data_IF_387999218398
#
_entry.id   IF_387999218398
#
_cell.length_a   1.000
_cell.length_b   1.000
_cell.length_c   1.000
_cell.angle_alpha   90.00
_cell.angle_beta   90.00
_cell.angle_gamma   90.00
#
_symmetry.space_group_name_H-M   'P 1'
#
loop_
_entity.id
_entity.type
_entity.pdbx_description
1 polymer ?
#
# COMPACT_ATOMS: atom_id res chain seq x y z
N UNK A 1 -18.37 -22.94 -16.99
CA UNK A 1 -16.93 -23.51 -18.20
C UNK A 1 -15.34 -21.58 -18.10
N UNK A 2 -15.75 -21.53 -18.37
CA UNK A 2 -15.08 -19.89 -19.42
C UNK A 2 -14.42 -19.19 -17.47
N UNK A 3 -15.37 -18.82 -16.62
CA UNK A 3 -14.90 -18.40 -15.57
C UNK A 3 -13.46 -19.63 -14.71
N UNK A 4 -13.74 -21.11 -14.95
CA UNK A 4 -12.74 -21.41 -14.05
C UNK A 4 -11.41 -21.57 -14.79
N UNK A 5 -11.25 -21.22 -15.83
CA UNK A 5 -9.53 -21.42 -16.38
C UNK A 5 -9.19 -19.76 -16.35
N UNK A 6 -9.51 -19.07 -15.88
CA UNK A 6 -9.02 -17.68 -16.09
C UNK A 6 -7.60 -17.19 -14.61
N UNK A 7 -7.49 -18.29 -13.69
CA UNK A 7 -7.13 -18.28 -12.29
C UNK A 7 -5.81 -19.86 -12.36
N UNK A 8 -6.02 -20.68 -13.46
CA UNK A 8 -5.39 -21.64 -13.23
C UNK A 8 -3.94 -21.76 -12.67
N UNK A 9 -3.34 -21.57 -13.92
CA UNK A 9 -1.78 -21.38 -13.57
C UNK A 9 -1.54 -20.18 -11.92
N UNK A 10 -2.11 -19.23 -11.74
CA UNK A 10 -2.05 -18.52 -10.58
C UNK A 10 -2.42 -19.46 -9.46
N UNK A 11 -3.51 -20.52 -9.56
CA UNK A 11 -3.67 -20.94 -7.79
C UNK A 11 -2.49 -21.85 -8.01
N UNK A 12 -2.04 -22.50 -8.91
CA UNK A 12 -1.53 -24.48 -9.30
C UNK A 12 0.14 -23.84 -8.70
N UNK A 13 0.41 -22.15 -9.11
CA UNK A 13 1.65 -21.54 -8.66
C UNK A 13 1.33 -21.22 -7.24
N UNK A 14 0.64 -20.41 -6.56
CA UNK A 14 0.30 -20.09 -5.66
C UNK A 14 0.62 -21.88 -5.18
N UNK A 15 -0.18 -22.97 -5.26
CA UNK A 15 0.34 -24.20 -4.36
C UNK A 15 1.72 -24.69 -4.35
N UNK A 16 2.52 -24.69 -5.32
CA UNK A 16 3.87 -24.63 -5.62
C UNK A 16 4.68 -23.36 -4.70
N UNK A 17 4.40 -22.72 -4.74
CA UNK A 17 4.95 -21.60 -3.89
C UNK A 17 5.02 -22.07 -2.22
N UNK A 18 3.56 -22.25 -2.04
CA UNK A 18 3.31 -23.05 -0.39
C UNK A 18 4.02 -24.08 0.11
N UNK A 19 4.43 -25.12 -0.97
CA UNK A 19 5.37 -26.28 -0.78
C UNK A 19 6.87 -25.74 -0.51
N UNK A 20 7.29 -24.70 -2.02
CA UNK A 20 8.61 -24.00 -1.54
C UNK A 20 8.92 -23.25 -0.16
N UNK A 21 7.89 -22.53 0.34
CA UNK A 21 8.13 -22.20 1.44
C UNK A 21 8.12 -23.15 2.81
N UNK A 22 7.56 -24.43 2.53
CA UNK A 22 7.32 -25.13 3.73
C UNK A 22 8.89 -25.90 3.86
N UNK A 23 9.31 -26.00 2.14
CA UNK A 23 10.55 -26.83 2.50
C UNK A 23 11.72 -25.70 3.58
N UNK A 24 11.65 -23.97 3.66
CA UNK A 24 12.59 -23.32 4.22
C UNK A 24 11.71 -23.24 6.01
N UNK A 25 10.76 -23.70 6.16
CA UNK A 25 9.89 -23.01 7.32
C UNK A 25 10.62 -23.22 8.56
N UNK A 26 11.58 -24.23 8.64
CA UNK A 26 12.80 -24.70 9.64
C UNK A 26 13.77 -24.14 9.81
N UNK A 27 14.35 -23.43 8.56
CA UNK A 27 15.27 -22.51 8.24
C UNK A 27 15.00 -21.46 9.19
N UNK A 28 13.71 -20.51 8.60
CA UNK A 28 13.57 -19.25 8.63
C UNK A 28 12.95 -19.06 10.14
N UNK A 29 12.44 -20.50 11.00
CA UNK A 29 12.10 -20.19 12.28
C UNK A 29 12.82 -20.40 13.83
N UNK A 30 14.09 -20.43 13.39
CA UNK A 30 15.23 -20.62 14.25
C UNK A 30 16.75 -20.36 13.97
N UNK A 31 17.19 -19.42 14.73
CA UNK A 31 18.82 -18.88 14.62
C UNK A 31 19.28 -18.47 12.99
N UNK A 32 17.95 -17.79 12.32
CA UNK A 32 18.83 -17.25 10.70
C UNK A 32 19.02 -15.97 11.06
N UNK A 33 20.14 -15.76 9.73
CA UNK A 33 20.38 -14.77 9.70
C UNK A 33 19.99 -13.96 8.03
N UNK A 34 21.43 -13.01 7.70
CA UNK A 34 20.94 -12.08 7.12
C UNK A 34 20.93 -12.80 5.70
N UNK A 35 22.25 -13.62 5.21
CA UNK A 35 22.70 -14.22 4.40
C UNK A 35 21.72 -15.74 3.62
N UNK A 36 21.19 -16.21 4.95
CA UNK A 36 20.46 -17.56 4.94
C UNK A 36 19.01 -16.97 4.34
N UNK A 37 18.50 -15.57 4.98
CA UNK A 37 17.26 -15.00 4.52
C UNK A 37 17.26 -14.71 2.62
N UNK A 38 18.31 -14.15 2.86
CA UNK A 38 18.71 -13.38 1.42
C UNK A 38 18.96 -14.56 0.43
N UNK A 39 19.09 -16.21 1.10
CA UNK A 39 19.25 -17.18 0.08
C UNK A 39 17.77 -17.38 -0.25
N UNK A 40 17.07 -17.43 0.51
CA UNK A 40 15.58 -17.93 0.54
C UNK A 40 14.91 -16.95 -0.08
N UNK A 41 14.94 -15.72 -0.38
CA UNK A 41 14.55 -14.71 -1.31
C UNK A 41 15.09 -14.81 -2.95
N UNK A 42 16.01 -14.98 -2.87
CA UNK A 42 16.34 -15.30 -4.52
C UNK A 42 16.07 -16.82 -5.00
N UNK A 43 15.92 -18.00 -4.07
CA UNK A 43 15.04 -19.31 -4.47
C UNK A 43 13.69 -18.55 -4.70
N UNK A 44 13.04 -17.55 -4.18
CA UNK A 44 11.68 -17.15 -4.20
C UNK A 44 11.79 -16.49 -5.57
N UNK A 45 12.67 -15.37 -5.79
CA UNK A 45 12.57 -14.86 -7.52
C UNK A 45 12.92 -15.87 -8.31
N UNK A 46 13.38 -16.60 -8.38
CA UNK A 46 13.66 -17.82 -9.58
C UNK A 46 12.60 -18.44 -9.99
N UNK A 47 11.86 -18.98 -8.70
CA UNK A 47 10.36 -19.43 -8.42
C UNK A 47 9.73 -18.91 -9.28
N UNK A 48 9.34 -16.99 -8.46
CA UNK A 48 8.19 -16.55 -9.80
C UNK A 48 8.84 -15.68 -11.03
N UNK A 49 9.94 -15.94 -11.46
CA UNK A 49 10.71 -15.44 -13.19
C UNK A 49 10.11 -16.37 -13.50
N UNK A 50 10.90 -17.76 -13.40
CA UNK A 50 10.12 -19.03 -14.10
C UNK A 50 8.50 -18.77 -14.47
N UNK A 51 7.87 -18.08 -13.84
CA UNK A 51 6.28 -18.31 -14.50
C UNK A 51 5.82 -16.85 -14.76
N UNK A 52 6.23 -15.81 -14.90
CA UNK A 52 6.56 -14.30 -14.82
C UNK A 52 5.17 -14.21 -15.63
N UNK A 53 5.80 -14.55 -17.06
CA UNK A 53 4.75 -14.04 -18.24
C UNK A 53 3.64 -15.00 -18.09
N UNK A 54 3.38 -16.12 -17.95
CA UNK A 54 1.90 -16.53 -17.86
C UNK A 54 1.25 -15.90 -16.71
N UNK A 55 1.89 -15.70 -15.81
CA UNK A 55 0.98 -14.94 -14.44
C UNK A 55 0.28 -13.54 -14.96
N UNK A 56 1.24 -12.76 -15.81
CA UNK A 56 0.72 -11.34 -16.34
C UNK A 56 -0.41 -11.34 -16.86
N UNK A 57 -0.52 -12.64 -17.78
CA UNK A 57 -1.63 -12.57 -18.67
C UNK A 57 -2.12 -13.48 -18.05
N UNK A 58 -2.35 -13.94 -16.96
CA UNK A 58 -3.54 -14.55 -16.22
C UNK A 58 -3.98 -13.43 -15.25
N UNK A 59 -3.03 -12.63 -14.88
CA UNK A 59 -3.72 -11.33 -14.01
C UNK A 59 -4.59 -10.02 -14.90
N UNK A 60 -3.80 -9.95 -16.32
CA UNK A 60 -4.21 -8.48 -17.27
C UNK A 60 -5.94 -9.10 -17.31
N UNK A 61 -5.99 -10.39 -17.69
CA UNK A 61 -7.37 -10.94 -18.15
C UNK A 61 -8.13 -10.82 -16.97
N UNK A 62 -8.11 -11.50 -15.95
CA UNK A 62 -8.36 -11.32 -14.80
C UNK A 62 -8.86 -10.08 -14.13
N UNK A 63 -8.25 -9.02 -14.25
CA UNK A 63 -8.49 -7.59 -14.28
C UNK A 63 -9.33 -7.19 -15.21
N UNK A 64 -9.05 -7.05 -16.12
CA UNK A 64 -9.94 -6.39 -16.99
C UNK A 64 -11.43 -7.05 -16.74
N UNK A 65 -12.01 -7.59 -16.25
CA UNK A 65 -13.29 -8.54 -16.22
C UNK A 65 -13.94 -8.08 -14.46
N UNK A 66 -12.84 -7.94 -13.89
CA UNK A 66 -12.98 -8.33 -12.76
C UNK A 66 -12.43 -6.96 -11.40
N UNK A 67 -13.42 -6.41 -10.91
CA UNK A 67 -12.73 -5.90 -9.72
C UNK A 67 -11.50 -6.45 -8.76
N UNK A 68 -10.22 -6.02 -9.13
CA UNK A 68 -9.51 -6.61 -8.37
C UNK A 68 -8.43 -5.63 -7.46
N UNK A 69 -8.52 -5.96 -6.20
CA UNK A 69 -7.93 -4.98 -5.49
C UNK A 69 -6.65 -5.23 -5.05
N UNK A 70 -5.20 -5.12 -5.15
CA UNK A 70 -4.26 -5.01 -4.67
C UNK A 70 -3.66 -4.07 -3.29
N UNK A 71 -3.05 -5.20 -2.37
CA UNK A 71 -2.81 -4.45 -1.08
C UNK A 71 -1.38 -3.65 -1.08
N UNK A 72 -1.84 -1.94 -1.11
CA UNK A 72 -1.09 -1.24 -1.11
C UNK A 72 -0.39 -0.30 0.10
N UNK A 73 0.46 0.04 0.30
CA UNK A 73 1.21 0.40 0.94
C UNK A 73 1.47 -0.49 2.40
N UNK A 74 0.77 -1.23 2.43
CA UNK A 74 1.53 -2.73 3.85
C UNK A 74 2.34 -3.86 2.63
N UNK A 75 3.22 -4.25 3.30
CA UNK A 75 4.28 -5.10 3.32
C UNK A 75 3.23 -6.61 3.50
N UNK A 76 2.62 -7.00 4.11
CA UNK A 76 1.33 -8.57 4.58
C UNK A 76 0.22 -8.12 5.04
N UNK A 77 -0.34 -9.00 4.81
CA UNK A 77 -1.96 -8.89 5.00
C UNK A 77 -1.86 -8.78 6.86
N UNK A 78 -1.67 -9.41 7.48
CA UNK A 78 -1.28 -9.53 8.99
C UNK A 78 -2.68 -9.93 9.39
N UNK A 79 -2.99 -11.34 9.16
CA UNK A 79 -4.22 -12.12 9.61
C UNK A 79 -4.34 -11.72 10.90
N UNK A 80 -3.37 -12.25 11.81
CA UNK A 80 -3.95 -12.68 13.23
C UNK A 80 -4.56 -11.17 14.22
N UNK A 81 -4.47 -10.09 13.05
CA UNK A 81 -5.17 -8.58 13.75
C UNK A 81 -6.72 -8.98 12.58
N UNK A 82 -6.88 -9.69 11.97
CA UNK A 82 -8.40 -9.73 11.56
C UNK A 82 -8.41 -8.76 10.55
N UNK A 83 -6.81 -8.39 9.59
CA UNK A 83 -6.97 -7.62 8.58
C UNK A 83 -8.07 -8.24 6.80
N UNK A 84 -7.78 -9.31 7.00
CA UNK A 84 -8.03 -10.10 5.82
C UNK A 84 -9.68 -9.87 5.49
N UNK A 85 -10.32 -10.18 7.12
CA UNK A 85 -11.68 -9.47 6.80
C UNK A 85 -12.03 -7.75 5.88
N UNK A 86 -11.69 -7.36 6.58
CA UNK A 86 -11.45 -5.87 6.06
C UNK A 86 -11.33 -5.74 4.48
N UNK A 87 -10.08 -6.81 3.70
CA UNK A 87 -9.55 -6.58 2.88
C UNK A 87 -10.52 -7.72 2.30
N UNK A 88 -11.41 -8.13 2.56
CA UNK A 88 -12.07 -9.10 1.68
C UNK A 88 -13.42 -8.83 0.99
N UNK A 89 -13.64 -7.46 2.13
CA UNK A 89 -14.99 -7.03 1.81
C UNK A 89 -15.44 -6.14 1.00
N UNK A 90 -14.59 -5.64 -0.15
CA UNK A 90 -14.83 -5.10 -1.34
C UNK A 90 -14.53 -5.85 -2.47
N UNK A 91 -14.78 -5.81 -3.78
CA UNK A 91 -14.20 -6.16 -5.09
C UNK A 91 -14.45 -7.91 -4.92
N UNK A 92 -13.83 -8.46 -6.20
CA UNK A 92 -14.09 -9.85 -6.49
C UNK A 92 -13.16 -10.70 -6.36
N UNK A 93 -11.44 -9.87 -6.10
CA UNK A 93 -10.03 -10.34 -6.24
C UNK A 93 -9.43 -9.46 -5.51
N UNK A 94 -8.90 -10.20 -4.33
CA UNK A 94 -8.01 -9.61 -4.11
C UNK A 94 -6.33 -10.00 -3.85
N UNK A 95 -5.33 -8.95 -4.24
CA UNK A 95 -3.80 -9.33 -5.07
C UNK A 95 -3.17 -8.93 -3.51
N UNK A 96 -2.25 -10.15 -3.20
CA UNK A 96 -1.01 -9.42 -2.69
C UNK A 96 0.25 -9.18 -3.33
N UNK A 97 0.78 -8.61 -3.38
CA UNK A 97 1.71 -7.89 -4.03
C UNK A 97 2.91 -9.30 -3.11
N UNK A 98 3.93 -10.15 -3.97
CA UNK A 98 4.41 -11.29 -2.16
C UNK A 98 5.38 -10.69 -1.57
N UNK A 99 5.07 -10.82 -0.38
CA UNK A 99 5.44 -10.05 0.87
C UNK A 99 7.38 -10.31 0.89
N UNK A 100 7.39 -11.26 0.90
CA UNK A 100 9.03 -12.05 1.00
C UNK A 100 10.12 -11.33 -0.20
N UNK A 101 9.35 -11.05 -1.22
CA UNK A 101 9.73 -10.25 -2.57
C UNK A 101 10.06 -8.58 -2.16
N UNK A 102 8.92 -8.28 -1.74
CA UNK A 102 9.18 -6.66 -1.08
C UNK A 102 10.54 -6.29 0.11
N UNK A 103 10.57 -7.26 0.59
CA UNK A 103 11.85 -6.89 1.77
C UNK A 103 13.03 -7.02 1.22
N UNK A 104 13.35 -8.02 -0.04
CA UNK A 104 14.22 -7.93 -0.71
C UNK A 104 15.37 -6.78 -0.36
N UNK A 105 15.42 -5.49 -0.84
CA UNK A 105 16.07 -4.32 -0.39
C UNK A 105 16.67 -4.18 0.92
N UNK A 106 16.01 -4.29 1.86
CA UNK A 106 16.63 -4.89 3.42
C UNK A 106 17.82 -5.76 3.58
N UNK A 107 17.46 -6.81 2.82
CA UNK A 107 18.81 -7.96 2.98
C UNK A 107 19.61 -7.33 1.51
N UNK A 108 19.31 -6.39 0.87
CA UNK A 108 20.81 -6.04 -0.02
C UNK A 108 21.53 -4.85 0.57
N UNK A 109 21.25 -4.29 1.47
CA UNK A 109 21.64 -2.67 1.56
C UNK A 109 22.96 -3.34 2.67
N UNK A 110 24.41 -2.95 2.44
CA UNK A 110 25.73 -3.17 3.08
C UNK A 110 25.95 -2.00 4.01
N UNK A 111 26.04 -2.78 5.25
CA UNK A 111 26.82 -1.54 6.56
C UNK A 111 25.86 -1.46 7.65
N UNK A 112 26.45 -0.82 8.58
CA UNK A 112 25.58 -0.68 9.76
C UNK A 112 24.30 0.34 9.39
N UNK A 113 23.57 0.52 9.02
CA UNK A 113 22.85 1.44 8.32
C UNK A 113 21.11 0.73 8.65
N UNK A 114 21.09 -0.69 8.93
CA UNK A 114 20.05 -1.27 9.44
C UNK A 114 19.82 -2.11 10.33
N UNK A 115 19.33 -2.07 11.39
CA UNK A 115 18.94 -3.13 12.75
C UNK A 115 18.67 -4.63 12.32
N UNK A 116 19.88 -4.91 12.17
CA UNK A 116 19.79 -6.33 11.71
C UNK A 116 18.68 -7.18 12.27
N UNK A 117 18.54 -7.23 13.62
CA UNK A 117 17.35 -8.07 14.54
C UNK A 117 16.14 -7.29 13.94
N UNK A 118 15.55 -6.57 14.43
CA UNK A 118 14.62 -5.84 13.75
C UNK A 118 13.81 -6.51 12.22
N UNK A 119 15.13 -6.39 11.47
CA UNK A 119 15.14 -6.81 9.91
C UNK A 119 14.63 -7.98 10.07
N UNK A 120 15.27 -9.52 10.48
CA UNK A 120 15.14 -10.22 10.46
C UNK A 120 13.40 -10.61 11.34
N UNK A 121 13.83 -10.06 12.12
CA UNK A 121 12.11 -10.32 13.07
C UNK A 121 10.98 -9.74 11.81
N UNK A 122 11.02 -8.82 11.36
CA UNK A 122 10.28 -8.61 10.37
C UNK A 122 9.94 -9.32 9.06
N UNK A 123 11.01 -10.01 8.52
CA UNK A 123 10.73 -10.79 7.23
C UNK A 123 10.03 -12.37 8.12
N UNK A 124 10.39 -13.17 9.55
CA UNK A 124 10.00 -13.75 9.60
C UNK A 124 8.42 -13.36 10.49
N UNK A 125 7.95 -12.71 10.75
CA UNK A 125 6.42 -11.71 10.67
C UNK A 125 5.72 -12.09 9.17
N UNK A 126 6.31 -11.42 8.25
CA UNK A 126 5.75 -11.82 6.99
C UNK A 126 5.92 -12.68 6.11
N UNK A 127 6.98 -13.81 6.70
CA UNK A 127 6.86 -15.06 6.18
C UNK A 127 5.71 -15.97 6.84
N UNK A 128 5.79 -15.53 8.09
CA UNK A 128 4.55 -16.73 8.61
C UNK A 128 3.46 -16.32 8.29
N UNK A 129 2.72 -14.70 8.47
CA UNK A 129 1.78 -14.57 7.43
C UNK A 129 1.35 -15.14 6.31
N UNK A 130 2.38 -14.86 5.50
CA UNK A 130 2.24 -15.51 4.29
C UNK A 130 2.20 -16.89 4.04
N UNK A 131 2.88 -18.01 5.02
CA UNK A 131 2.64 -19.23 5.42
C UNK A 131 0.83 -19.29 5.72
N UNK A 132 0.13 -18.61 6.43
CA UNK A 132 -1.01 -19.17 7.07
C UNK A 132 -1.54 -18.81 6.00
N UNK A 133 -1.62 -17.51 5.60
CA UNK A 133 -2.26 -17.21 4.30
C UNK A 133 -2.54 -18.47 2.84
N UNK A 134 -1.89 -18.53 2.98
CA UNK A 134 -1.51 -20.19 1.82
C UNK A 134 -2.34 -21.00 2.48
N UNK A 135 -1.45 -21.48 3.70
CA UNK A 135 -2.55 -22.57 4.45
C UNK A 135 -3.84 -22.60 4.79
N UNK A 136 -4.43 -21.34 5.10
CA UNK A 136 -5.66 -20.90 5.25
C UNK A 136 -7.13 -20.68 4.14
N UNK A 137 -6.08 -19.67 3.19
CA UNK A 137 -6.75 -18.87 2.28
C UNK A 137 -6.56 -19.02 1.31
N UNK A 138 -6.04 -19.42 0.58
CA UNK A 138 -5.46 -19.70 -0.77
C UNK A 138 -6.21 -19.45 -1.77
N UNK A 139 -7.85 -19.67 -1.86
CA UNK A 139 -8.76 -19.95 -2.61
C UNK A 139 -9.49 -18.27 -2.50
N UNK A 140 -9.10 -17.52 -1.32
CA UNK A 140 -9.52 -15.70 -1.44
C UNK A 140 -8.98 -15.12 -1.16
N UNK A 141 -7.00 -15.20 -1.38
CA UNK A 141 -6.11 -14.11 -1.39
C UNK A 141 -5.60 -14.93 -2.71
N UNK A 142 -4.91 -13.64 -3.07
CA UNK A 142 -3.83 -14.00 -4.77
C UNK A 142 -2.74 -13.25 -4.31
N UNK A 143 -1.59 -14.28 -3.87
CA UNK A 143 -0.28 -13.91 -4.01
C UNK A 143 0.66 -13.96 -5.32
N UNK A 144 0.83 -12.74 -6.03
CA UNK A 144 1.37 -12.72 -6.87
C UNK A 144 2.78 -11.92 -7.25
N UNK A 145 4.03 -12.43 -7.76
CA UNK A 145 5.24 -11.05 -7.97
C UNK A 145 4.55 -9.96 -9.24
N UNK A 146 4.04 -9.44 -8.37
CA UNK A 146 3.81 -7.56 -8.94
C UNK A 146 4.57 -6.93 -8.69
N UNK A 147 5.53 -6.77 -8.81
CA UNK A 147 6.93 -6.02 -8.69
C UNK A 147 8.04 -6.17 -9.84
N UNK A 148 7.80 -5.02 -11.10
CA UNK A 148 8.84 -5.38 -11.44
C UNK A 148 8.72 -5.84 -12.63
N UNK A 149 7.26 -5.11 -13.82
CA UNK A 149 7.29 -5.13 -14.82
C UNK A 149 6.55 -3.92 -14.92
N UNK A 150 7.45 -3.28 -16.11
CA UNK A 150 7.36 -1.78 -16.05
C UNK A 150 8.14 -1.08 -15.51
N UNK A 151 9.35 -0.70 -16.62
CA UNK A 151 10.28 0.38 -16.63
C UNK A 151 11.58 -0.22 -17.33
N UNK A 152 11.69 -0.43 -18.87
CA UNK A 152 12.57 -1.16 -19.39
C UNK A 152 13.89 0.20 -19.54
N UNK A 153 13.27 1.53 -18.55
CA UNK A 153 14.75 2.40 -18.51
C UNK A 153 14.53 2.85 -17.21
N UNK A 154 14.96 2.39 -16.10
CA UNK A 154 15.56 2.68 -14.65
C UNK A 154 15.58 4.49 -14.61
N UNK A 155 16.33 5.17 -15.43
CA UNK A 155 16.72 6.84 -15.50
C UNK A 155 15.64 7.32 -15.74
N UNK A 156 14.51 7.24 -16.98
CA UNK A 156 13.67 7.36 -17.18
C UNK A 156 12.04 7.69 -15.94
N UNK A 157 12.17 6.67 -15.05
CA UNK A 157 12.19 6.76 -14.24
C UNK A 157 12.03 7.55 -13.01
N UNK A 158 12.97 7.57 -12.75
CA UNK A 158 13.88 8.25 -11.76
C UNK A 158 13.73 10.34 -12.24
N UNK A 159 13.72 10.07 -13.30
CA UNK A 159 13.39 11.60 -13.81
C UNK A 159 11.98 12.21 -13.87
N UNK A 160 11.05 11.20 -14.32
CA UNK A 160 9.77 11.62 -14.32
C UNK A 160 9.18 11.75 -12.53
N UNK A 161 9.72 10.97 -11.46
CA UNK A 161 9.59 10.71 -10.27
C UNK A 161 10.01 12.39 -9.52
N UNK A 162 11.19 12.59 -10.36
CA UNK A 162 12.05 13.72 -9.62
C UNK A 162 11.53 15.40 -10.06
N UNK A 163 10.65 14.80 -10.99
CA UNK A 163 10.14 16.04 -12.09
C UNK A 163 8.41 16.28 -11.33
N UNK A 164 7.93 15.09 -10.94
CA UNK A 164 6.70 14.94 -10.39
C UNK A 164 6.94 15.81 -8.88
N UNK A 165 8.17 15.41 -8.21
CA UNK A 165 8.49 15.68 -6.81
C UNK A 165 8.65 17.52 -6.79
N UNK A 166 9.14 17.95 -8.01
CA UNK A 166 9.02 19.10 -7.59
C UNK A 166 8.05 20.01 -8.16
N UNK A 167 7.10 19.67 -8.81
CA UNK A 167 5.96 19.96 -9.17
C UNK A 167 5.13 20.30 -7.81
N UNK A 168 5.12 18.87 -7.26
CA UNK A 168 4.03 18.87 -5.89
C UNK A 168 5.08 19.50 -5.02
N UNK A 169 6.18 19.76 -4.93
CA UNK A 169 6.71 20.99 -3.79
C UNK A 169 6.50 22.18 -4.61
N UNK A 170 6.60 22.49 -5.37
CA UNK A 170 5.89 24.02 -6.28
C UNK A 170 4.50 24.58 -5.66
N UNK A 171 3.51 23.25 -5.58
CA UNK A 171 2.39 23.34 -5.47
C UNK A 171 2.13 23.27 -3.65
N UNK A 172 2.57 22.88 -3.07
CA UNK A 172 2.11 22.91 -1.62
C UNK A 172 3.04 24.55 -0.93
N UNK A 173 4.14 24.53 -1.66
CA UNK A 173 4.38 26.08 -1.48
C UNK A 173 4.14 27.17 -1.91
N UNK A 174 3.32 27.12 -2.98
CA UNK A 174 2.28 27.97 -4.03
C UNK A 174 3.81 28.87 -4.80
N UNK A 175 4.79 28.12 -4.83
CA UNK A 175 6.19 29.00 -5.54
C UNK A 175 6.54 28.18 -6.46
N UNK A 176 7.35 27.99 -7.31
CA UNK A 176 8.11 27.05 -8.09
C UNK A 176 8.87 26.73 -8.03
N UNK A 177 9.81 25.68 -8.01
CA UNK A 177 10.97 25.19 -7.22
C UNK A 177 11.28 23.65 -8.66
N UNK A 178 12.62 24.30 -9.02
CA UNK A 178 12.77 23.15 -10.23
C UNK A 178 14.02 21.91 -9.27
N UNK A 179 14.73 22.77 -8.61
CA UNK A 179 15.98 21.66 -8.21
C UNK A 179 15.70 21.98 -6.19
N UNK A 180 16.93 21.54 -5.27
CA UNK A 180 17.04 21.95 -4.35
C UNK A 180 17.85 22.75 -4.10
N UNK A 181 18.83 23.28 -5.27
CA UNK A 181 19.62 24.37 -4.45
C UNK A 181 18.74 25.92 -4.85
N UNK A 182 17.52 25.56 -5.90
CA UNK A 182 16.52 26.63 -5.89
C UNK A 182 16.06 26.57 -4.05
N UNK A 183 15.14 25.99 -3.71
CA UNK A 183 14.70 25.29 -2.63
C UNK A 183 15.50 26.05 -1.68
N UNK A 184 16.49 25.58 -1.13
CA UNK A 184 17.63 25.59 -0.70
C UNK A 184 18.02 27.04 0.17
N UNK A 185 17.81 27.78 -1.18
CA UNK A 185 17.80 29.39 -1.35
C UNK A 185 17.04 30.06 -0.15
N UNK A 186 16.02 29.33 -0.11
CA UNK A 186 14.93 30.17 0.30
C UNK A 186 14.31 29.86 1.68
N UNK A 187 14.62 28.31 2.33
CA UNK A 187 14.33 27.48 3.20
C UNK A 187 15.13 26.51 3.81
N UNK A 188 16.00 27.66 4.76
CA UNK A 188 17.42 26.15 5.70
C UNK A 188 17.01 25.50 6.61
N UNK A 189 15.68 25.85 7.11
CA UNK A 189 15.22 25.93 8.46
C UNK A 189 13.70 24.81 8.86
N UNK A 190 13.48 24.28 9.52
CA UNK A 190 12.33 23.63 9.55
C UNK A 190 11.31 24.64 9.85
N UNK A 191 11.35 25.53 10.66
CA UNK A 191 10.56 26.78 10.74
C UNK A 191 10.41 27.81 9.30
N UNK A 192 11.18 28.39 8.40
CA UNK A 192 11.26 28.36 7.16
C UNK A 192 10.51 27.69 6.71
N UNK A 193 10.34 26.50 6.35
CA UNK A 193 9.70 25.69 5.52
C UNK A 193 8.29 25.48 5.99
N UNK A 194 8.21 25.22 7.09
CA UNK A 194 6.41 25.62 7.87
C UNK A 194 6.03 26.48 7.54
N UNK A 195 6.67 27.84 7.33
CA UNK A 195 6.14 28.99 7.47
C UNK A 195 5.53 29.20 5.70
N UNK A 196 6.86 28.37 4.95
CA UNK A 196 6.15 28.98 3.65
C UNK A 196 4.98 27.88 3.26
N UNK A 197 4.94 26.58 3.70
CA UNK A 197 3.63 25.56 3.54
C UNK A 197 1.78 25.91 3.50
N UNK A 198 1.90 26.18 2.21
CA UNK A 198 0.46 26.19 2.54
C UNK A 198 -0.56 25.38 4.08
N UNK A 199 -1.11 26.75 5.00
CA UNK A 199 -1.42 25.93 6.27
C UNK A 199 -2.81 25.03 6.30
N UNK A 200 -3.16 25.09 5.36
CA UNK A 200 -4.17 23.48 4.51
C UNK A 200 -3.91 22.79 4.54
N UNK A 201 -2.67 22.65 3.51
CA UNK A 201 -2.01 21.66 3.27
C UNK A 201 -0.88 21.09 4.59
N UNK A 202 -0.44 21.76 5.29
CA UNK A 202 0.60 21.58 6.47
C UNK A 202 -0.20 20.70 7.50
N UNK A 203 -1.46 21.05 7.84
CA UNK A 203 -2.07 20.15 8.87
C UNK A 203 -2.27 18.89 7.83
N UNK A 204 -2.58 18.78 6.66
CA UNK A 204 -2.62 17.07 6.04
C UNK A 204 -1.32 16.20 5.77
N UNK A 205 -0.12 17.44 6.37
CA UNK A 205 1.20 16.86 5.98
C UNK A 205 1.77 16.10 7.23
N UNK A 206 1.30 14.58 6.78
CA UNK A 206 1.57 13.90 8.40
C UNK A 206 2.31 12.78 7.67
N UNK A 207 3.72 12.51 9.01
CA UNK A 207 4.62 11.96 8.75
C UNK A 207 4.26 10.45 9.57
N UNK A 208 3.84 10.29 10.68
CA UNK A 208 3.53 9.60 11.32
C UNK A 208 2.71 8.68 11.93
N UNK A 209 1.60 9.59 12.01
CA UNK A 209 0.27 9.11 12.45
C UNK A 209 -0.65 10.47 12.74
N UNK A 210 -1.58 10.92 12.90
CA UNK A 210 -2.93 11.89 13.34
C UNK A 210 -2.27 12.94 14.07
N UNK A 211 -1.58 12.33 14.97
CA UNK A 211 -1.18 13.37 16.41
C UNK A 211 -0.45 14.05 15.44
N UNK A 212 0.50 14.27 14.54
CA UNK A 212 1.15 14.96 13.91
C UNK A 212 1.13 16.50 13.42
N UNK A 213 -0.85 16.44 13.44
CA UNK A 213 -0.95 17.42 13.12
C UNK A 213 -1.42 18.64 13.85
N UNK A 214 -1.21 18.04 15.36
CA UNK A 214 -0.31 19.05 16.62
C UNK A 214 0.61 19.50 16.70
N UNK A 215 1.61 19.07 15.71
CA UNK A 215 2.86 19.08 16.26
C UNK A 215 3.37 20.31 15.01
N UNK A 216 4.42 20.96 15.30
CA UNK A 216 5.43 21.61 14.45
C UNK A 216 6.14 20.80 13.51
N UNK A 217 6.78 21.09 12.33
CA UNK A 217 7.37 20.03 11.64
C UNK A 217 8.92 19.71 11.68
N UNK A 218 9.47 20.17 13.12
CA UNK A 218 10.76 20.12 13.56
C UNK A 218 10.65 18.74 14.54
N UNK A 219 8.72 18.89 15.01
CA UNK A 219 8.78 17.83 16.23
C UNK A 219 7.92 16.31 15.02
N UNK A 220 7.42 16.65 14.30
CA UNK A 220 6.90 15.61 13.03
C UNK A 220 8.00 14.63 12.39
N UNK A 221 9.06 15.46 11.73
CA UNK A 221 9.87 14.99 11.27
C UNK A 221 11.27 13.82 12.30
N UNK A 222 11.39 14.50 13.50
CA UNK A 222 11.95 14.31 14.68
C UNK A 222 11.13 13.14 15.30
N UNK A 223 9.66 12.83 15.24
CA UNK A 223 8.80 11.42 15.65
C UNK A 223 9.24 10.38 14.26
N UNK A 224 8.94 10.67 13.22
CA UNK A 224 9.34 10.23 12.11
C UNK A 224 10.83 8.94 12.30
N UNK A 225 11.87 10.10 12.34
CA UNK A 225 13.13 9.44 12.47
C UNK A 225 13.44 8.92 13.56
N UNK A 226 12.71 8.84 14.87
CA UNK A 226 12.44 7.93 15.80
C UNK A 226 11.94 6.34 15.78
N UNK A 227 11.08 6.40 14.69
CA UNK A 227 10.23 5.35 14.15
C UNK A 227 10.63 4.86 13.68
N UNK A 228 11.46 5.49 12.40
CA UNK A 228 12.10 4.89 11.32
C UNK A 228 13.54 4.61 12.22
N UNK A 229 14.00 3.71 12.86
CA UNK A 229 15.26 3.51 13.24
C UNK A 229 16.45 3.38 12.01
N UNK A 230 16.19 2.54 10.76
CA UNK A 230 16.69 2.97 9.75
C UNK A 230 17.45 4.25 9.26
N UNK A 231 16.45 5.22 9.44
CA UNK A 231 16.58 6.54 8.66
C UNK A 231 17.43 7.66 9.38
N UNK A 232 16.94 7.47 10.67
CA UNK A 232 18.17 8.11 11.89
C UNK A 232 19.52 7.95 11.60
N UNK A 233 20.27 6.74 11.00
CA UNK A 233 21.28 6.47 10.82
C UNK A 233 21.84 6.99 9.24
N UNK A 234 20.74 7.53 8.34
CA UNK A 234 20.64 7.88 7.16
C UNK A 234 21.06 9.41 7.14
N UNK A 235 20.40 9.94 7.88
CA UNK A 235 20.00 11.36 7.92
C UNK A 235 21.11 12.30 8.96
N UNK A 236 21.83 11.32 9.65
CA UNK A 236 22.85 12.30 10.46
C UNK A 236 23.69 13.47 10.49
N UNK A 237 24.19 13.37 8.88
CA UNK A 237 24.91 14.73 8.32
C UNK A 237 23.94 15.08 7.13
N UNK A 238 22.33 15.25 7.17
CA UNK A 238 22.08 15.97 6.09
C UNK A 238 21.32 17.41 7.33
N UNK A 239 21.21 18.69 6.36
CA UNK A 239 20.51 19.85 6.95
C UNK A 239 19.10 19.56 6.89
N UNK A 240 17.98 20.21 7.29
CA UNK A 240 16.78 20.19 7.78
C UNK A 240 15.90 20.34 6.72
N UNK A 241 16.62 20.72 5.74
CA UNK A 241 16.24 20.83 4.12
C UNK A 241 16.50 19.62 3.50
N UNK A 242 17.56 19.33 3.94
CA UNK A 242 17.68 17.68 2.99
C UNK A 242 16.74 16.39 3.63
N UNK A 243 16.93 17.02 5.08
CA UNK A 243 15.76 15.76 5.88
C UNK A 243 14.76 16.16 5.28
N UNK A 244 13.78 17.04 5.23
CA UNK A 244 12.24 17.01 5.53
C UNK A 244 12.12 17.02 3.72
N UNK A 245 13.50 16.87 2.66
CA UNK A 245 13.11 16.69 0.79
C UNK A 245 13.24 15.27 0.90
N UNK A 246 13.92 14.69 1.49
CA UNK A 246 14.12 13.29 1.34
C UNK A 246 13.54 12.52 1.66
N UNK A 247 12.99 12.63 3.29
CA UNK A 247 11.21 12.01 3.45
C UNK A 247 10.26 12.28 2.81
N UNK A 248 9.97 13.52 2.67
CA UNK A 248 8.92 14.05 1.96
C UNK A 248 8.91 13.00 0.58
N UNK A 249 9.85 13.76 -0.57
CA UNK A 249 10.16 12.44 -1.26
C UNK A 249 10.08 10.66 -1.48
N UNK A 250 10.27 10.12 -0.38
CA UNK A 250 10.05 8.91 -0.03
C UNK A 250 8.62 8.50 0.05
N UNK A 251 8.08 9.48 0.32
CA UNK A 251 5.84 9.57 0.64
C UNK A 251 5.63 9.39 -0.60
N UNK A 252 5.75 10.07 -1.33
CA UNK A 252 5.60 10.71 -2.39
C UNK A 252 5.67 9.42 -3.91
N UNK A 253 7.09 9.15 -3.43
CA UNK A 253 7.59 8.09 -4.12
C UNK A 253 6.94 6.82 -4.07
N UNK A 254 6.59 6.60 -2.73
CA UNK A 254 5.61 5.49 -2.62
C UNK A 254 4.06 5.52 -2.94
N UNK A 255 3.76 6.43 -3.37
CA UNK A 255 2.41 6.85 -3.51
C UNK A 255 2.76 6.75 -5.56
N UNK A 256 3.68 7.15 -5.74
CA UNK A 256 3.88 7.06 -7.50
C UNK A 256 3.79 5.80 -7.35
N UNK A 257 4.60 4.81 -6.88
CA UNK A 257 4.87 3.29 -7.29
C UNK A 257 3.23 2.70 -7.00
N UNK A 258 2.75 3.31 -5.89
CA UNK A 258 1.44 2.35 -5.66
C UNK A 258 0.59 2.89 -7.35
N UNK A 259 0.17 4.04 -7.45
CA UNK A 259 -0.60 4.24 -8.96
C UNK A 259 0.22 3.87 -10.04
N UNK A 260 1.11 3.55 -10.62
CA UNK A 260 1.88 3.29 -11.19
C UNK A 260 1.28 2.02 -11.51
N UNK A 261 1.88 0.93 -10.20
CA UNK A 261 1.25 -0.40 -10.48
C UNK A 261 -0.07 -0.83 -10.56
N UNK A 262 -0.92 -0.22 -9.65
CA UNK A 262 -2.41 -0.49 -9.93
C UNK A 262 -2.56 -0.01 -11.20
N UNK A 263 -2.38 1.47 -12.30
CA UNK A 263 -2.76 1.25 -13.34
C UNK A 263 -2.46 0.67 -14.35
N UNK A 264 -0.87 0.06 -14.06
CA UNK A 264 -0.92 -0.79 -15.40
C UNK A 264 -1.19 -2.17 -15.84
N UNK A 265 -1.84 -2.66 -14.14
CA UNK A 265 -1.92 -3.95 -14.11
C UNK A 265 -3.47 -4.10 -14.06
N UNK A 266 -4.23 -2.71 -14.06
CA UNK A 266 -5.77 -2.50 -14.04
C UNK A 266 -6.72 -3.22 -12.55
N UNK A 267 -5.49 -2.58 -11.44
CA UNK A 267 -5.81 -3.09 -10.87
C UNK A 267 -6.04 -1.36 -9.32
N UNK A 268 -6.83 -2.15 -8.18
CA UNK A 268 -7.51 -1.03 -7.26
C UNK A 268 -6.68 -0.81 -5.96
N UNK A 269 -5.88 -0.23 -5.71
CA UNK A 269 -5.58 0.18 -4.76
C UNK A 269 -6.04 0.23 -2.98
N UNK A 270 -5.67 -1.32 -2.35
CA UNK A 270 -6.13 -1.29 -0.85
C UNK A 270 -5.23 -0.59 0.00
N UNK A 271 -5.31 0.56 0.29
CA UNK A 271 -4.71 1.54 1.20
C UNK A 271 -5.41 1.43 2.70
N UNK A 272 -4.94 0.92 3.38
CA UNK A 272 -5.21 1.21 4.92
C UNK A 272 -4.45 2.06 5.82
N UNK A 273 -3.29 2.49 5.84
CA UNK A 273 -2.40 3.50 6.53
C UNK A 273 -2.42 4.81 6.39
N UNK A 274 -2.65 5.40 7.34
CA UNK A 274 -3.59 7.08 7.46
C UNK A 274 -2.02 7.36 6.73
N UNK A 275 -0.63 7.46 6.82
CA UNK A 275 -0.27 8.18 6.22
C UNK A 275 -0.02 7.84 4.85
N UNK A 276 -0.02 6.81 4.37
CA UNK A 276 0.21 6.52 2.78
C UNK A 276 -1.39 6.66 1.97
N UNK A 277 -2.20 6.90 3.13
CA UNK A 277 -4.07 7.40 2.61
C UNK A 277 -3.67 8.99 2.50
N UNK A 278 -3.12 9.79 3.37
CA UNK A 278 -3.09 11.18 3.78
C UNK A 278 -2.09 11.99 2.17
N UNK A 279 -1.01 11.08 1.60
CA UNK A 279 0.03 11.35 0.57
C UNK A 279 -0.64 11.20 -0.29
N UNK A 280 -1.95 9.94 -0.09
CA UNK A 280 -2.26 9.92 -1.24
C UNK A 280 -3.71 11.39 -1.45
N UNK A 281 -4.14 11.21 -1.04
CA UNK A 281 -5.25 12.42 -0.98
C UNK A 281 -4.62 14.22 -1.32
N UNK A 282 -3.04 14.15 -0.85
CA UNK A 282 -2.41 14.99 -1.30
C UNK A 282 -2.15 15.44 -2.50
N UNK A 283 -2.01 14.54 -3.89
CA UNK A 283 -2.18 14.23 -4.91
C UNK A 283 -3.10 14.09 -5.57
N UNK A 284 -4.32 13.15 -5.22
CA UNK A 284 -5.50 12.90 -6.12
C UNK A 284 -6.09 13.67 -7.17
N UNK A 285 -6.22 14.81 -6.44
CA UNK A 285 -6.64 15.58 -7.68
C UNK A 285 -5.42 15.94 -8.85
N UNK A 286 -4.69 15.64 -8.80
CA UNK A 286 -3.65 15.63 -10.13
C UNK A 286 -4.30 14.84 -10.98
N UNK A 287 -5.15 13.61 -10.71
CA UNK A 287 -5.63 12.50 -11.56
C UNK A 287 -6.88 12.38 -11.80
N UNK A 288 -8.06 13.27 -11.19
CA UNK A 288 -8.89 12.72 -11.19
C UNK A 288 -9.90 13.47 -12.77
N UNK A 289 -9.18 13.71 -13.21
CA UNK A 289 -9.43 14.33 -14.76
C UNK A 289 -9.80 13.10 -15.41
N UNK A 290 -8.99 12.15 -15.61
CA UNK A 290 -9.31 10.45 -16.28
C UNK A 290 -9.86 10.12 -15.36
N UNK A 291 -11.21 9.40 -16.14
CA UNK A 291 -12.48 8.78 -15.60
C UNK A 291 -11.63 7.70 -14.62
N UNK A 292 -10.98 6.86 -15.57
CA UNK A 292 -10.38 5.67 -14.95
C UNK A 292 -9.76 5.49 -13.78
N UNK A 293 -8.51 6.77 -13.70
CA UNK A 293 -8.41 6.74 -12.36
C UNK A 293 -9.17 7.81 -11.26
N UNK A 294 -10.10 8.59 -11.61
CA UNK A 294 -10.90 8.92 -10.65
C UNK A 294 -12.21 7.67 -10.06
N UNK A 295 -12.57 6.67 -10.54
CA UNK A 295 -13.25 5.66 -10.62
C UNK A 295 -12.15 4.71 -9.60
N UNK A 296 -10.93 4.38 -9.89
CA UNK A 296 -10.17 4.15 -9.22
C UNK A 296 -10.09 4.35 -7.77
N UNK A 297 -9.34 5.88 -7.81
CA UNK A 297 -9.66 6.22 -6.40
C UNK A 297 -10.95 6.68 -5.80
N UNK A 298 -12.29 6.74 -6.11
CA UNK A 298 -12.80 6.74 -5.32
C UNK A 298 -13.28 5.28 -4.57
N UNK A 299 -13.05 4.02 -5.61
CA UNK A 299 -12.99 2.82 -4.79
C UNK A 299 -11.93 2.68 -3.54
N UNK A 300 -10.99 3.36 -3.89
CA UNK A 300 -10.11 3.07 -2.71
C UNK A 300 -9.93 4.32 -1.40
N UNK A 301 -10.88 5.19 -1.67
CA UNK A 301 -11.37 6.15 -0.41
C UNK A 301 -12.40 5.63 0.10
N UNK A 302 -13.47 4.82 -0.41
CA UNK A 302 -14.51 3.78 0.03
C UNK A 302 -14.60 2.63 0.78
N UNK A 303 -12.73 2.24 0.56
CA UNK A 303 -11.88 1.12 1.25
C UNK A 303 -11.82 1.93 2.31
N UNK A 304 -10.78 2.92 2.24
CA UNK A 304 -9.98 3.45 3.01
C UNK A 304 -10.96 3.86 4.59
N UNK A 305 -12.06 4.51 4.02
CA UNK A 305 -12.92 4.91 4.94
C UNK A 305 -13.59 3.06 5.94
N UNK A 306 -14.30 2.41 4.95
CA UNK A 306 -14.98 1.06 5.60
C UNK A 306 -13.97 0.49 6.81
N UNK A 307 -12.61 0.29 6.44
CA UNK A 307 -11.21 0.15 7.16
C UNK A 307 -11.60 0.77 8.84
N UNK A 308 -11.36 2.54 8.41
CA UNK A 308 -11.46 2.93 9.53
C UNK A 308 -12.54 3.18 10.27
N UNK A 309 -13.82 2.92 9.79
CA UNK A 309 -15.00 2.92 10.83
C UNK A 309 -15.45 2.09 11.17
N UNK A 310 -15.04 0.65 10.45
CA UNK A 310 -15.62 -0.53 11.37
C UNK A 310 -14.69 -1.09 12.07
N UNK A 311 -15.32 -1.36 13.38
CA UNK A 311 -14.89 -2.21 14.59
C UNK A 311 -14.33 -3.24 14.26
N UNK A 312 -12.69 -3.63 14.90
CA UNK A 312 -12.50 -4.75 14.65
C UNK A 312 -13.12 -5.95 15.59
N UNK A 313 -13.74 -5.53 16.69
CA UNK A 313 -14.25 -6.62 17.23
C UNK A 313 -15.71 -7.57 16.59
N UNK A 314 -16.16 -6.44 15.59
CA UNK A 314 -17.53 -7.19 14.93
C UNK A 314 -16.96 -8.78 14.13
N UNK A 315 -15.73 -8.96 13.82
CA UNK A 315 -15.20 -9.88 13.32
C UNK A 315 -14.77 -11.20 14.08
N UNK A 316 -14.80 -11.01 15.02
CA UNK A 316 -13.64 -11.67 16.29
C UNK A 316 -14.81 -13.23 16.51
N UNK A 317 -16.07 -13.12 16.06
CA UNK A 317 -16.69 -14.59 16.23
C UNK A 317 -17.37 -15.56 14.86
N UNK A 318 -16.94 -14.29 14.32
CA UNK A 318 -17.27 -15.21 12.31
C UNK A 318 -16.59 -15.82 11.94
N UNK A 319 -17.19 -16.97 11.27
CA UNK A 319 -15.91 -18.02 10.42
C UNK A 319 -16.14 -16.77 9.09
N UNK A 320 -14.45 -16.60 8.63
CA UNK A 320 -13.96 -16.09 7.67
C UNK A 320 -14.19 -16.69 6.07
N UNK A 321 -14.58 -18.24 6.08
CA UNK A 321 -15.61 -18.31 4.82
C UNK A 321 -17.00 -18.05 4.71
N UNK A 322 -17.51 -17.96 5.94
CA UNK A 322 -19.00 -17.97 5.75
C UNK A 322 -19.04 -16.23 5.91
N UNK A 323 -18.46 -15.46 5.98
CA UNK A 323 -18.19 -14.22 5.91
C UNK A 323 -17.29 -14.18 4.24
N UNK A 324 -16.41 -14.50 3.61
CA UNK A 324 -16.12 -14.60 2.44
C UNK A 324 -17.23 -14.79 1.39
N UNK A 325 -18.00 -15.90 1.78
CA UNK A 325 -18.99 -16.44 1.22
C UNK A 325 -20.18 -15.58 0.69
N UNK A 326 -20.47 -14.50 1.83
CA UNK A 326 -21.64 -14.01 2.34
C UNK A 326 -21.28 -12.29 1.53
N UNK A 327 -20.19 -12.03 1.76
CA UNK A 327 -19.48 -10.61 1.18
C UNK A 327 -19.39 -10.75 -0.27
N UNK A 328 -19.27 -11.73 -0.88
CA UNK A 328 -19.36 -12.22 -2.59
C UNK A 328 -21.15 -11.66 -2.85
N UNK A 329 -21.96 -12.15 -2.33
CA UNK A 329 -23.20 -12.27 -2.47
C UNK A 329 -23.55 -10.89 -2.22
N UNK A 330 -23.35 -10.30 -1.03
CA UNK A 330 -23.83 -8.98 -1.10
C UNK A 330 -23.77 -7.87 -1.95
N UNK A 331 -22.39 -8.17 -1.78
CA UNK A 331 -21.12 -6.94 -3.10
C UNK A 331 -21.95 -5.82 -2.38
N UNK A 332 -21.13 -5.20 -1.34
CA UNK A 332 -21.13 -3.98 -0.49
C UNK A 332 -20.77 -2.86 -1.43
N UNK A 333 -19.74 -2.88 -1.81
CA UNK A 333 -18.91 -1.78 -3.36
C UNK A 333 -20.11 -1.41 -4.14
N UNK A 334 -20.98 -2.52 -4.53
CA UNK A 334 -21.42 -1.90 -5.58
C UNK A 334 -23.05 -1.38 -4.92
N UNK A 335 -23.25 -1.57 -4.03
CA UNK A 335 -24.78 -1.20 -2.89
C UNK A 335 -23.83 0.53 -2.40
N UNK A 336 -22.80 0.66 -1.87
CA UNK A 336 -21.97 2.26 -1.69
C UNK A 336 -22.06 2.81 -2.59
N UNK A 337 -21.65 2.63 -3.78
CA UNK A 337 -21.20 3.36 -5.18
C UNK A 337 -23.04 3.80 -5.71
N UNK A 338 -23.65 2.91 -5.68
CA UNK A 338 -25.33 3.13 -5.74
C UNK A 338 -25.79 4.06 -5.44
N UNK A 339 -25.60 4.25 -4.06
CA UNK A 339 -26.22 5.37 -3.35
C UNK A 339 -25.53 6.33 -3.07
N UNK A 340 -23.86 6.44 -3.31
CA UNK A 340 -23.27 7.72 -3.29
C UNK A 340 -24.15 8.14 -4.83
N UNK A 341 -24.22 7.78 -6.05
CA UNK A 341 -24.75 8.23 -7.26
C UNK A 341 -25.66 9.02 -7.56
N UNK A 342 -27.37 7.53 -6.66
CA UNK A 342 -28.44 8.02 -6.25
C UNK A 342 -28.68 9.76 -5.31
N UNK A 343 -27.40 9.84 -4.36
CA UNK A 343 -27.42 11.41 -3.90
C UNK A 343 -26.92 12.22 -4.28
N UNK A 344 -26.27 12.09 -5.44
CA UNK A 344 -25.42 12.96 -6.15
C UNK A 344 -24.36 13.39 -5.63
N UNK A 345 -23.55 12.68 -4.61
CA UNK A 345 -22.26 12.58 -3.53
C UNK A 345 -21.05 12.98 -4.76
N UNK A 346 -20.29 13.70 -4.43
CA UNK A 346 -18.82 14.02 -4.97
C UNK A 346 -17.94 13.79 -3.84
N UNK A 347 -17.12 12.26 -3.84
CA UNK A 347 -16.51 11.94 -2.66
C UNK A 347 -15.03 12.65 -2.73
N UNK A 348 -14.79 13.58 -4.16
CA UNK A 348 -13.07 14.01 -3.85
C UNK A 348 -14.17 15.81 -3.07
N UNK A 349 -14.93 16.22 -3.03
CA UNK A 349 -15.32 17.58 -2.89
C UNK A 349 -15.73 17.62 -1.19
N UNK A 350 -15.39 17.28 -0.14
CA UNK A 350 -15.14 17.32 1.02
C UNK A 350 -17.01 16.30 1.54
N UNK A 351 -17.66 15.69 1.20
CA UNK A 351 -18.85 14.90 1.16
C UNK A 351 -18.19 13.93 2.04
N UNK A 352 -16.88 13.61 2.83
CA UNK A 352 -16.33 12.43 3.25
C UNK A 352 -17.50 11.85 4.82
N UNK A 353 -18.12 12.69 5.34
CA UNK A 353 -18.80 11.94 6.67
C UNK A 353 -20.16 12.14 5.85
N UNK A 354 -20.86 11.89 4.69
CA UNK A 354 -22.15 11.55 4.28
C UNK A 354 -21.70 9.88 3.51
N UNK A 355 -20.47 10.22 3.07
CA UNK A 355 -20.03 8.96 2.87
C UNK A 355 -19.62 7.99 3.75
N UNK A 356 -18.84 8.35 4.67
CA UNK A 356 -18.84 7.49 5.87
C UNK A 356 -20.39 6.68 6.10
N UNK A 357 -21.38 7.72 6.42
CA UNK A 357 -22.69 7.06 7.02
C UNK A 357 -22.76 5.91 5.98
N UNK A 358 -23.07 6.53 4.68
CA UNK A 358 -23.57 5.32 3.72
C UNK A 358 -22.79 3.91 4.11
N UNK A 359 -21.00 4.49 4.36
CA UNK A 359 -20.42 2.96 4.55
C UNK A 359 -20.95 2.15 5.74
N UNK A 360 -21.21 2.97 6.85
CA UNK A 360 -21.53 2.51 8.17
C UNK A 360 -22.59 1.55 7.82
N UNK A 361 -23.83 2.54 7.56
CA UNK A 361 -24.80 1.99 7.32
C UNK A 361 -25.26 0.42 6.60
N UNK A 362 -24.36 0.30 5.47
CA UNK A 362 -24.43 -0.93 4.56
C UNK A 362 -23.32 -1.75 5.15
N UNK A 363 -22.77 -1.74 5.95
CA UNK A 363 -21.29 -2.79 6.69
C UNK A 363 -22.27 -2.93 8.05
N UNK A 364 -23.52 -2.21 8.57
CA UNK A 364 -23.76 -2.49 9.78
C UNK A 364 -25.34 -3.55 9.15
N UNK A 365 -25.91 -3.29 8.03
CA UNK A 365 -26.74 -4.35 7.39
C UNK A 365 -26.15 -5.56 6.64
N UNK A 366 -25.27 -5.49 6.15
CA UNK A 366 -24.42 -6.57 6.09
C UNK A 366 -23.98 -7.47 7.28
N UNK A 367 -23.76 -6.94 8.50
CA UNK A 367 -22.91 -7.46 9.34
C UNK A 367 -24.38 -8.49 9.87
N UNK A 368 -25.67 -7.59 10.09
CA UNK A 368 -26.53 -8.20 11.16
C UNK A 368 -27.05 -9.39 9.94
N UNK A 369 -26.57 -9.93 8.95
CA UNK A 369 -27.13 -10.59 7.98
C UNK A 369 -26.34 -11.92 8.22
N UNK A 370 -25.37 -11.66 8.91
CA UNK A 370 -24.04 -12.94 9.64
C UNK A 370 -24.01 -13.26 11.05
#
# INVERSE_FOLDING_TARGET
MKKKMIKKEILKSQDDYYRLLLNYKALIGHSTNMAEIAMVIDEIKIFWLKKLEILNYELDTLANINQCFLLSGAVFLNIKENEHYYFKTLGDYHIISDPLLKLDPLFKMSGNKIDINETIDYFQKAYNDTIMLLEKYQSEFLILPIRDVFWENKNEQLELLDTFFWKFISGIFSKEFGDFDEFNKEYETYEEIENGIIESVFENLIYTDSYDSELNLKERIGRYLKNENNMSKLTGQMTETEIFLTITKSLISQIMDILVTCVSNNLIPYIRYEVTFRYLALIMYTFIEDEKLREMLEKTIIFYILHETTEKNEFNNIDFNFYSSKSKDYKLLKKIRNKINELNIDIFKCDTKRVEEIIVNEMSIFLEDI
#
